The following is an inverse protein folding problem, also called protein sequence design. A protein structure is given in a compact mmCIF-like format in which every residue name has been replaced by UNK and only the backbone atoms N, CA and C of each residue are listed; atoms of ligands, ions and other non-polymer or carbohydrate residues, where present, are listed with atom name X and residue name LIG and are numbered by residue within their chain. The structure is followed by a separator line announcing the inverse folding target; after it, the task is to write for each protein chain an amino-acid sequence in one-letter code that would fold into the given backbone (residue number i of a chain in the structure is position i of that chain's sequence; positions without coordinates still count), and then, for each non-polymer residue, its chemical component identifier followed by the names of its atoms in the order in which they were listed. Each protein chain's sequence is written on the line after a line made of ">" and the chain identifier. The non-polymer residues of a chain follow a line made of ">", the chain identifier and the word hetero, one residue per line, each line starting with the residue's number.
data_IF_210344710165
#
_entry.id   IF_210344710165
#
_cell.length_a   1.000
_cell.length_b   1.000
_cell.length_c   1.000
_cell.angle_alpha   90.00
_cell.angle_beta   90.00
_cell.angle_gamma   90.00
#
_symmetry.space_group_name_H-M   'P 1'
#
loop_
_entity.id
_entity.type
_entity.pdbx_description
1 polymer ?
#
# COMPACT_ATOMS: atom_id res chain seq x y z
N UNK A 1 1.69 9.49 0.45
CA UNK A 1 1.57 8.30 0.52
C UNK A 1 1.48 7.43 2.03
N UNK A 2 0.40 7.45 2.57
CA UNK A 2 -0.02 7.17 3.87
C UNK A 2 1.02 6.24 4.89
N UNK A 3 1.53 5.11 4.24
CA UNK A 3 3.05 4.24 4.59
C UNK A 3 4.01 4.82 4.77
N UNK A 4 4.71 5.44 3.85
CA UNK A 4 5.59 6.48 4.22
C UNK A 4 5.66 7.47 5.28
N UNK A 5 4.82 8.78 4.81
CA UNK A 5 4.19 9.13 6.39
C UNK A 5 3.98 9.07 7.70
N UNK A 6 3.99 7.73 8.04
CA UNK A 6 3.95 7.05 8.96
C UNK A 6 5.06 6.21 9.45
N UNK A 7 5.87 5.68 8.33
CA UNK A 7 7.23 5.09 8.53
C UNK A 7 8.24 6.11 8.72
N UNK A 8 7.98 7.88 8.07
CA UNK A 8 8.89 8.83 8.24
C UNK A 8 8.19 9.99 9.73
N UNK A 9 7.34 9.73 10.13
CA UNK A 9 6.45 10.12 11.48
C UNK A 9 6.31 11.20 11.22
N UNK A 10 6.07 11.80 10.00
CA UNK A 10 5.12 12.87 8.76
C UNK A 10 3.70 12.89 9.16
N UNK A 11 3.09 14.42 9.59
CA UNK A 11 1.78 14.27 9.95
C UNK A 11 1.29 14.37 8.69
N UNK A 12 -0.23 13.93 8.75
CA UNK A 12 -0.95 13.85 6.92
C UNK A 12 -1.97 15.33 7.00
N UNK A 13 -2.23 15.64 8.18
CA UNK A 13 -2.97 17.12 8.43
C UNK A 13 -2.57 18.21 8.78
N UNK A 14 -1.20 18.19 8.65
CA UNK A 14 -1.06 20.14 8.59
C UNK A 14 -0.98 20.57 7.34
N UNK A 15 -1.76 21.77 7.82
CA UNK A 15 -1.83 22.58 6.29
C UNK A 15 -1.03 23.47 5.92
N UNK A 16 0.01 23.41 6.72
CA UNK A 16 1.23 24.66 6.00
C UNK A 16 1.98 23.46 5.35
N UNK A 17 1.80 22.03 5.21
CA UNK A 17 2.82 21.29 4.36
C UNK A 17 2.22 20.17 3.83
N UNK A 18 1.04 20.60 2.49
CA UNK A 18 0.67 20.21 1.57
C UNK A 18 1.07 18.66 1.06
N UNK A 19 0.18 17.86 0.86
CA UNK A 19 0.79 16.52 0.75
C UNK A 19 1.07 15.98 -0.27
N UNK A 20 0.65 16.80 -1.12
CA UNK A 20 1.16 16.89 -2.76
C UNK A 20 1.47 18.60 -3.70
N UNK A 21 2.66 18.07 -4.74
CA UNK A 21 2.41 19.49 -5.46
C UNK A 21 1.83 19.56 -6.55
N UNK A 22 1.23 18.77 -7.18
CA UNK A 22 0.67 17.99 -8.26
C UNK A 22 -0.56 17.73 -8.02
N UNK A 23 -1.84 17.57 -7.05
CA UNK A 23 -2.65 17.54 -6.94
C UNK A 23 -3.61 16.03 -6.75
N UNK A 24 -2.15 14.95 -6.36
CA UNK A 24 -2.54 13.22 -6.71
C UNK A 24 -2.83 12.58 -8.01
N UNK A 25 -2.30 11.68 -7.92
CA UNK A 25 -2.71 10.65 -9.18
C UNK A 25 -3.95 10.59 -9.56
N UNK A 26 -5.47 10.56 -8.48
CA UNK A 26 -6.90 10.30 -8.95
C UNK A 26 -7.43 11.86 -9.44
N UNK A 27 -6.44 13.19 -9.58
CA UNK A 27 -6.86 14.38 -9.18
C UNK A 27 -5.87 14.93 -10.86
N UNK A 28 -5.07 15.01 -10.59
CA UNK A 28 -3.83 15.37 -11.50
C UNK A 28 -3.75 14.53 -13.14
N UNK A 29 -4.44 13.62 -12.89
CA UNK A 29 -4.68 13.04 -14.43
C UNK A 29 -2.81 12.41 -14.86
N UNK A 30 -2.44 11.40 -13.95
CA UNK A 30 -1.67 10.77 -14.58
C UNK A 30 -0.91 9.77 -15.58
N UNK A 31 -0.13 9.72 -16.13
CA UNK A 31 0.66 8.72 -16.91
C UNK A 31 0.79 7.34 -16.30
N UNK A 32 0.11 6.67 -15.61
CA UNK A 32 0.16 5.55 -14.49
C UNK A 32 1.49 5.23 -13.86
N UNK A 33 2.53 5.26 -14.71
CA UNK A 33 4.27 4.89 -13.98
C UNK A 33 4.58 6.58 -14.22
N UNK A 34 4.25 7.35 -15.06
CA UNK A 34 5.38 8.81 -14.92
C UNK A 34 4.72 9.92 -14.57
N UNK A 35 4.22 9.50 -13.52
CA UNK A 35 2.91 10.63 -12.68
C UNK A 35 4.59 11.27 -11.69
N UNK A 36 5.26 10.42 -10.99
CA UNK A 36 6.18 11.07 -9.99
C UNK A 36 6.87 12.23 -11.07
N UNK A 37 7.39 11.91 -12.40
CA UNK A 37 7.95 12.94 -13.12
C UNK A 37 7.70 14.17 -12.79
N UNK A 38 6.24 14.60 -13.30
CA UNK A 38 5.67 15.75 -12.96
C UNK A 38 5.78 16.32 -11.40
N UNK A 39 5.75 15.38 -10.78
CA UNK A 39 6.02 16.23 -9.06
C UNK A 39 7.66 16.66 -8.71
N UNK A 40 8.11 15.75 -9.72
CA UNK A 40 9.74 16.41 -9.68
C UNK A 40 10.28 17.43 -10.40
N UNK A 41 9.23 17.89 -11.44
CA UNK A 41 9.40 19.45 -12.24
C UNK A 41 8.60 20.30 -11.39
N UNK A 42 7.45 19.68 -10.85
CA UNK A 42 7.01 21.04 -10.66
C UNK A 42 7.51 21.65 -8.74
N UNK A 43 8.17 20.45 -8.05
CA UNK A 43 9.48 20.58 -6.94
C UNK A 43 10.06 21.71 -7.15
N UNK A 44 10.59 21.23 -8.68
CA UNK A 44 11.37 22.38 -9.38
C UNK A 44 11.50 23.55 -9.56
N UNK A 45 10.05 23.92 -9.81
CA UNK A 45 9.64 24.98 -9.74
C UNK A 45 9.83 25.70 -8.52
N UNK A 46 9.00 25.04 -7.57
CA UNK A 46 8.67 25.76 -6.11
C UNK A 46 9.77 25.78 -5.29
N UNK A 47 11.29 25.13 -5.50
CA UNK A 47 12.14 25.10 -4.69
C UNK A 47 12.87 26.19 -5.22
N UNK A 48 12.91 26.86 -6.66
CA UNK A 48 13.76 28.02 -7.45
C UNK A 48 13.07 29.54 -6.65
N UNK A 49 11.28 29.14 -6.47
CA UNK A 49 10.86 30.27 -6.24
C UNK A 49 11.60 30.56 -4.70
N UNK A 50 11.13 29.25 -3.96
CA UNK A 50 10.98 29.17 -2.42
C UNK A 50 13.12 28.72 -2.46
N UNK A 51 14.06 29.09 -2.19
CA UNK A 51 15.61 28.49 -2.09
C UNK A 51 15.82 27.83 -0.65
N UNK A 52 14.88 28.48 0.13
CA UNK A 52 15.24 28.02 1.44
C UNK A 52 14.54 27.03 2.38
N UNK A 53 13.48 26.53 1.04
CA UNK A 53 12.56 25.23 1.66
C UNK A 53 13.35 24.31 1.25
N UNK A 54 12.86 23.10 1.72
CA UNK A 54 13.06 21.67 1.00
C UNK A 54 11.57 20.91 0.77
N UNK A 55 11.70 20.27 -0.17
CA UNK A 55 10.94 19.07 -1.19
C UNK A 55 10.97 17.60 -1.13
N UNK A 56 10.19 16.95 -0.64
CA UNK A 56 10.27 15.59 -0.46
C UNK A 56 9.11 15.08 -1.48
N UNK A 57 9.38 14.38 -1.93
CA UNK A 57 8.88 13.05 -3.21
C UNK A 57 9.23 12.01 -2.89
N UNK A 58 7.75 11.11 -2.62
CA UNK A 58 7.87 9.74 -2.93
C UNK A 58 7.19 9.23 -3.94
N UNK A 59 7.90 7.70 -4.06
CA UNK A 59 7.54 7.29 -5.19
C UNK A 59 7.01 5.91 -5.47
N UNK A 60 5.83 5.68 -5.36
CA UNK A 60 5.46 4.14 -5.17
C UNK A 60 5.05 3.38 -6.09
N UNK A 61 5.61 2.13 -6.71
CA UNK A 61 5.46 1.33 -7.64
C UNK A 61 4.74 -0.15 -7.32
N UNK A 62 4.06 -0.20 -8.57
CA UNK A 62 3.07 -1.88 -8.15
C UNK A 62 2.50 -1.97 -6.81
N UNK A 63 2.32 -3.15 -6.23
CA UNK A 63 1.54 -3.50 -4.61
C UNK A 63 2.31 -3.05 -3.70
N UNK A 64 3.26 -1.49 -3.85
CA UNK A 64 4.62 -1.00 -2.66
C UNK A 64 5.67 -2.22 -2.68
N UNK A 65 5.57 -3.11 -3.75
CA UNK A 65 6.83 -3.64 -4.28
C UNK A 65 8.38 -2.75 -4.21
N UNK A 66 7.79 -1.59 -4.94
CA UNK A 66 9.10 -0.49 -5.21
C UNK A 66 9.01 0.58 -4.28
N UNK A 67 10.13 1.38 -3.51
CA UNK A 67 9.61 2.36 -3.02
C UNK A 67 10.96 3.12 -3.44
N UNK A 68 10.82 4.56 -4.22
CA UNK A 68 12.03 5.53 -4.08
C UNK A 68 11.38 6.99 -3.22
N UNK A 69 12.57 7.64 -3.00
CA UNK A 69 12.45 8.82 -2.22
C UNK A 69 13.24 10.00 -2.76
N UNK A 70 13.04 11.19 -2.96
CA UNK A 70 13.83 12.14 -2.67
C UNK A 70 13.77 13.42 -2.09
N UNK A 71 14.91 13.85 -1.67
CA UNK A 71 14.62 15.09 -0.89
C UNK A 71 15.16 16.05 -1.60
N UNK A 72 14.46 17.10 -2.23
CA UNK A 72 15.07 18.12 -3.20
C UNK A 72 15.14 19.68 -2.38
N UNK A 73 16.32 20.50 -2.43
CA UNK A 73 16.27 21.54 -2.12
C UNK A 73 17.08 22.84 -3.42
N UNK A 74 17.17 23.96 -3.60
CA UNK A 74 17.93 24.56 -4.53
C UNK A 74 19.39 25.30 -3.52
N UNK A 75 19.28 24.90 -2.46
CA UNK A 75 20.64 24.94 -1.77
C UNK A 75 21.54 24.16 -1.82
N UNK A 76 23.06 23.48 -2.20
CA UNK A 76 23.94 22.74 -2.85
C UNK A 76 24.23 22.04 -1.70
N UNK A 77 24.65 20.91 -1.42
CA UNK A 77 24.76 20.21 0.15
C UNK A 77 26.26 20.47 0.21
N UNK A 78 26.38 20.25 1.31
CA UNK A 78 28.18 20.48 2.06
C UNK A 78 29.26 19.59 1.81
N UNK A 79 28.66 18.43 1.13
CA UNK A 79 29.21 17.09 0.96
C UNK A 79 29.07 16.73 -0.20
N UNK A 80 29.78 16.13 -1.03
CA UNK A 80 29.67 15.15 -1.79
C UNK A 80 29.15 13.99 -2.13
N UNK A 81 28.71 13.59 -3.23
CA UNK A 81 27.70 12.51 -3.56
C UNK A 81 27.96 11.35 -2.69
N UNK A 82 27.35 10.47 -1.85
CA UNK A 82 27.51 9.34 -1.56
C UNK A 82 26.04 8.28 -2.09
N UNK A 83 26.73 6.64 -1.77
CA UNK A 83 25.69 5.86 -1.80
C UNK A 83 25.77 4.79 -0.68
N UNK A 84 24.43 3.95 -0.97
CA UNK A 84 24.67 2.74 -0.27
C UNK A 84 23.80 1.70 -0.50
N UNK A 85 23.95 0.34 -0.90
CA UNK A 85 22.84 -0.29 -1.33
C UNK A 85 22.32 -0.84 -0.01
N UNK A 86 20.98 -0.60 0.48
CA UNK A 86 20.26 -1.01 1.49
C UNK A 86 19.53 -2.62 1.57
N UNK A 87 19.34 -3.15 -0.06
CA UNK A 87 18.78 -3.81 -0.32
C UNK A 87 18.95 -5.11 0.77
N UNK A 88 20.84 -5.68 1.23
CA UNK A 88 20.82 -6.89 1.97
C UNK A 88 20.14 -6.65 3.28
N UNK A 89 20.02 -5.49 4.28
CA UNK A 89 19.23 -5.43 4.84
C UNK A 89 18.08 -6.18 4.74
N UNK A 90 16.62 -5.07 3.93
CA UNK A 90 15.81 -5.46 3.41
C UNK A 90 15.30 -7.06 3.65
N UNK A 91 16.16 -7.93 2.70
CA UNK A 91 16.29 -9.58 2.46
C UNK A 91 16.67 -10.02 3.78
N UNK A 92 17.07 -9.54 4.77
CA UNK A 92 17.33 -10.25 5.86
C UNK A 92 15.82 -9.77 6.99
N UNK A 93 14.53 -9.19 6.22
CA UNK A 93 13.64 -9.08 7.04
C UNK A 93 12.65 -10.26 7.49
N UNK A 94 12.31 -10.62 8.03
CA UNK A 94 11.64 -11.84 8.62
C UNK A 94 10.19 -11.59 7.39
N UNK A 95 10.28 -12.71 6.66
CA UNK A 95 9.30 -13.59 5.63
C UNK A 95 8.40 -14.04 6.45
N UNK A 96 7.33 -13.85 5.96
CA UNK A 96 6.35 -15.03 6.06
C UNK A 96 5.62 -16.04 4.99
N UNK A 97 5.87 -17.31 5.23
CA UNK A 97 5.72 -18.33 4.09
C UNK A 97 4.10 -18.42 3.93
N UNK A 98 4.23 -18.42 2.53
CA UNK A 98 2.64 -18.53 1.67
C UNK A 98 2.57 -19.69 1.27
N UNK A 99 1.56 -20.19 1.60
CA UNK A 99 1.11 -21.48 1.18
C UNK A 99 0.05 -21.31 0.18
N UNK A 100 0.01 -21.89 -1.28
CA UNK A 100 -0.03 -21.87 -2.42
C UNK A 100 -1.46 -22.80 -2.18
N UNK A 101 -1.84 -24.05 -1.82
CA UNK A 101 -2.46 -24.88 -1.19
C UNK A 101 -2.78 -25.07 0.35
N UNK A 102 -3.45 -25.13 0.67
CA UNK A 102 -3.98 -25.08 2.09
C UNK A 102 -5.75 -24.95 2.48
N UNK A 103 -6.16 -25.88 3.24
CA UNK A 103 -7.19 -25.73 3.85
C UNK A 103 -7.20 -25.92 5.45
N UNK A 104 -8.44 -25.87 6.27
CA UNK A 104 -8.72 -26.09 7.76
C UNK A 104 -9.06 -24.45 7.85
N UNK A 105 -8.78 -24.56 9.77
CA UNK A 105 -9.57 -23.16 9.97
C UNK A 105 -8.33 -22.27 10.41
N UNK A 106 -8.67 -21.00 9.98
CA UNK A 106 -7.54 -19.93 9.82
C UNK A 106 -8.39 -18.63 10.18
N UNK A 107 -7.77 -17.49 10.60
CA UNK A 107 -7.81 -16.44 11.27
C UNK A 107 -8.08 -15.56 9.87
N UNK A 108 -8.78 -14.47 9.61
CA UNK A 108 -8.77 -13.33 8.81
C UNK A 108 -7.61 -12.39 8.88
N UNK A 109 -6.61 -11.68 8.16
CA UNK A 109 -5.65 -11.13 8.20
C UNK A 109 -6.27 -9.82 7.70
N UNK A 110 -6.71 -9.67 6.61
CA UNK A 110 -7.08 -9.01 5.85
C UNK A 110 -8.42 -9.04 4.65
N UNK A 111 -8.69 -8.27 3.95
CA UNK A 111 -9.88 -8.96 2.89
C UNK A 111 -10.07 -7.68 1.70
N UNK A 112 -10.88 -7.74 0.66
CA UNK A 112 -10.88 -6.76 -0.37
C UNK A 112 -12.43 -7.65 -0.75
N UNK A 113 -13.48 -6.88 -0.80
CA UNK A 113 -14.93 -7.04 -1.51
C UNK A 113 -15.16 -6.30 -2.88
N UNK A 114 -14.79 -7.22 -4.09
CA UNK A 114 -15.23 -6.23 -5.19
C UNK A 114 -16.87 -6.40 -5.73
N UNK A 115 -17.51 -5.12 -6.23
CA UNK A 115 -18.13 -4.90 -6.71
C UNK A 115 -18.70 -5.13 -8.41
N UNK A 116 -19.95 -5.38 -7.98
CA UNK A 116 -20.00 -5.52 -9.94
C UNK A 116 -20.65 -4.07 -10.49
N UNK A 117 -20.91 -4.51 -12.06
CA UNK A 117 -21.88 -2.94 -12.03
C UNK A 117 -23.06 -2.19 -12.10
N UNK A 118 -23.95 -3.00 -10.78
CA UNK A 118 -24.93 -2.52 -9.87
C UNK A 118 -24.67 -2.37 -8.44
N UNK A 119 -23.13 -1.93 -8.52
CA UNK A 119 -23.02 -1.79 -7.07
C UNK A 119 -23.37 -3.21 -5.99
N UNK A 120 -22.91 -4.13 -6.58
CA UNK A 120 -23.31 -5.27 -5.69
C UNK A 120 -22.34 -6.14 -5.08
N UNK A 121 -22.23 -6.38 -3.59
CA UNK A 121 -20.75 -7.34 -3.85
C UNK A 121 -20.56 -8.61 -4.27
N UNK A 122 -19.66 -9.21 -4.98
CA UNK A 122 -19.53 -10.23 -6.63
C UNK A 122 -18.98 -11.40 -4.91
N UNK A 123 -17.80 -11.05 -4.50
CA UNK A 123 -17.22 -11.96 -3.96
C UNK A 123 -16.36 -11.71 -3.08
N UNK A 124 -15.54 -12.15 -1.83
CA UNK A 124 -14.46 -11.39 -0.57
C UNK A 124 -13.42 -12.41 -0.72
N UNK A 125 -12.35 -11.47 -1.88
CA UNK A 125 -11.42 -12.34 -1.13
C UNK A 125 -10.26 -12.13 0.16
N UNK A 126 -9.48 -12.88 0.59
CA UNK A 126 -8.73 -13.04 2.24
C UNK A 126 -7.44 -13.29 2.08
N UNK A 127 -6.79 -12.47 2.80
CA UNK A 127 -5.73 -13.09 3.58
C UNK A 127 -5.94 -14.02 4.16
N UNK A 128 -5.67 -15.26 4.69
CA UNK A 128 -5.86 -15.79 5.67
C UNK A 128 -4.28 -16.37 6.86
N UNK A 129 -4.61 -15.80 8.14
CA UNK A 129 -3.40 -16.75 8.92
C UNK A 129 -3.73 -18.19 9.18
N UNK A 130 -2.69 -18.90 9.14
CA UNK A 130 -2.62 -20.26 9.76
C UNK A 130 -2.30 -20.53 10.97
N UNK A 131 -2.29 -21.66 11.76
CA UNK A 131 -2.04 -21.58 13.37
C UNK A 131 -0.72 -21.64 13.06
N UNK A 132 0.18 -21.62 12.17
CA UNK A 132 1.35 -22.18 12.22
C UNK A 132 2.03 -20.69 11.75
N UNK A 133 1.62 -19.71 11.72
CA UNK A 133 1.73 -18.29 11.23
C UNK A 133 2.08 -18.26 9.95
N UNK A 134 1.59 -19.11 9.17
CA UNK A 134 1.84 -18.77 7.51
C UNK A 134 0.17 -18.65 7.21
N UNK A 135 0.54 -17.60 5.60
CA UNK A 135 -0.54 -17.08 5.23
C UNK A 135 -0.86 -17.65 3.85
N UNK A 136 -2.31 -18.23 3.61
CA UNK A 136 -3.04 -18.87 2.38
C UNK A 136 -3.73 -17.82 1.88
N UNK A 137 -4.53 -17.66 0.36
CA UNK A 137 -5.06 -16.46 -0.29
C UNK A 137 -6.49 -17.62 0.37
N UNK A 138 -7.72 -17.35 0.50
CA UNK A 138 -9.15 -17.46 -0.01
C UNK A 138 -10.04 -16.72 -0.61
N UNK A 139 -11.24 -17.58 -1.29
CA UNK A 139 -12.10 -16.15 -1.49
C UNK A 139 -14.01 -16.87 -1.08
N UNK A 140 -14.26 -16.21 -0.33
CA UNK A 140 -15.79 -16.37 -0.52
C UNK A 140 -16.50 -15.88 -1.47
N UNK A 141 -16.96 -16.99 -2.41
CA UNK A 141 -17.66 -16.58 -3.40
C UNK A 141 -18.96 -16.66 -3.83
N UNK A 142 -19.88 -16.96 -2.40
CA UNK A 142 -21.43 -16.08 -1.89
C UNK A 142 -21.49 -15.06 -1.69
N UNK A 143 -22.51 -14.26 -2.84
CA UNK A 143 -22.15 -12.68 -2.73
C UNK A 143 -23.16 -12.32 -1.65
N UNK A 144 -23.55 -13.44 -1.15
CA UNK A 144 -24.75 -12.83 0.44
C UNK A 144 -23.70 -13.22 1.47
N UNK A 145 -22.69 -13.85 1.76
CA UNK A 145 -21.57 -14.07 2.51
C UNK A 145 -20.64 -12.83 2.18
N UNK A 146 -20.07 -12.53 0.97
CA UNK A 146 -19.84 -11.26 0.40
C UNK A 146 -20.36 -10.27 1.21
N UNK A 147 -21.29 -9.76 0.95
CA UNK A 147 -21.91 -8.68 1.51
C UNK A 147 -21.91 -8.12 3.20
N UNK A 148 -21.38 -9.96 3.89
CA UNK A 148 -20.92 -9.27 5.43
C UNK A 148 -20.01 -8.57 5.49
N UNK A 149 -18.95 -9.02 4.82
CA UNK A 149 -17.67 -8.56 4.82
C UNK A 149 -17.77 -6.50 4.39
N UNK A 150 -18.60 -6.29 3.83
CA UNK A 150 -18.64 -5.00 3.42
C UNK A 150 -19.71 -4.17 4.99
N UNK A 151 -20.43 -5.27 5.37
CA UNK A 151 -20.87 -4.48 6.78
C UNK A 151 -20.38 -4.35 7.88
N UNK A 152 -18.79 -5.52 8.08
CA UNK A 152 -18.98 -5.83 9.46
C UNK A 152 -17.31 -5.71 8.93
N UNK A 153 -16.31 -5.49 10.08
CA UNK A 153 -15.26 -5.76 10.50
C UNK A 153 -14.84 -6.63 10.96
N UNK A 154 -14.12 -8.00 9.55
CA UNK A 154 -13.52 -9.55 9.65
C UNK A 154 -12.52 -9.55 10.08
N UNK A 155 -12.07 -8.72 10.58
CA UNK A 155 -10.28 -8.96 11.13
C UNK A 155 -10.42 -9.69 12.40
N UNK A 156 -9.56 -10.57 12.32
CA UNK A 156 -9.35 -11.53 12.94
C UNK A 156 -10.85 -12.63 13.33
N UNK A 157 -11.54 -12.49 12.59
CA UNK A 157 -12.24 -13.59 12.21
C UNK A 157 -11.91 -14.88 11.79
N UNK A 158 -12.72 -15.99 12.46
CA UNK A 158 -12.41 -17.31 11.93
C UNK A 158 -12.92 -17.64 10.41
N UNK A 159 -12.52 -18.39 9.96
CA UNK A 159 -12.87 -18.56 8.50
C UNK A 159 -12.02 -20.41 8.29
N UNK A 160 -12.97 -20.97 7.59
CA UNK A 160 -12.87 -22.52 6.82
C UNK A 160 -12.38 -21.89 5.97
N UNK A 161 -11.14 -22.44 4.96
CA UNK A 161 -10.83 -22.74 3.67
C UNK A 161 -11.13 -23.94 3.63
N UNK A 162 -11.79 -24.46 2.37
CA UNK A 162 -11.77 -25.55 1.45
C UNK A 162 -10.58 -26.18 0.55
N UNK A 163 -10.50 -27.10 0.43
CA UNK A 163 -9.34 -27.65 -0.23
C UNK A 163 -9.58 -27.26 -1.41
N UNK A 164 -10.50 -26.63 -2.26
CA UNK A 164 -10.43 -26.01 -3.63
C UNK A 164 -10.53 -24.40 -3.66
N UNK A 165 -9.82 -23.73 -2.41
CA UNK A 165 -9.68 -22.28 -2.02
C UNK A 165 -10.77 -21.79 -1.49
N UNK A 166 -12.40 -22.21 -1.64
CA UNK A 166 -13.02 -21.28 -1.18
C UNK A 166 -13.16 -21.05 0.28
N UNK A 167 -13.70 -20.16 1.15
CA UNK A 167 -14.12 -20.07 2.31
C UNK A 167 -15.43 -19.74 3.06
N UNK A 168 -15.49 -20.28 4.13
CA UNK A 168 -16.63 -19.96 4.90
C UNK A 168 -16.07 -19.04 5.88
N UNK A 169 -17.02 -17.95 6.60
CA UNK A 169 -16.85 -17.57 8.04
C UNK A 169 -17.73 -18.45 9.03
N UNK A 170 -16.72 -18.34 9.90
CA UNK A 170 -17.13 -19.65 11.31
C UNK A 170 -18.39 -18.79 12.38
#
# INVERSE_FOLDING_TARGET
>A
MQVAARELGLPTDDPQRPLTVTGGLTFAGGPWNNYVMHSIATMAELLRADPAARGLITANGGYLTKHSFGVYSATPPPAAFRWEDVQPAVDREPTRRALVEWSGEGTVESWTTPFDRDGRPEKAFLTVRTSDDARAVAVIDDPEAAAVTVAEDIAGAKVTVHADGRASLV
#
